data_IF_586165469932
#
_entry.id   IF_586165469932
#
_cell.length_a   1.000
_cell.length_b   1.000
_cell.length_c   1.000
_cell.angle_alpha   90.00
_cell.angle_beta   90.00
_cell.angle_gamma   90.00
#
_symmetry.space_group_name_H-M   'P 1'
#
loop_
_entity.id
_entity.type
_entity.pdbx_description
1 polymer ?
#
# COMPACT_ATOMS: atom_id res chain seq x y z
N UNK A 1 -46.89 6.19 81.39
CA UNK A 1 -45.82 4.91 80.66
C UNK A 1 -46.26 4.24 79.47
N UNK A 2 -47.23 3.51 79.70
CA UNK A 2 -47.46 2.90 77.98
C UNK A 2 -48.17 3.76 76.86
N UNK A 3 -49.00 4.76 77.21
CA UNK A 3 -48.98 5.95 76.34
C UNK A 3 -48.29 6.86 75.04
N UNK A 4 -46.65 6.38 76.22
CA UNK A 4 -45.35 6.98 75.82
C UNK A 4 -45.04 5.74 74.52
N UNK A 5 -45.04 4.64 75.34
CA UNK A 5 -44.31 3.56 74.19
C UNK A 5 -45.30 3.05 73.22
N UNK A 6 -46.75 3.09 73.18
CA UNK A 6 -47.47 3.28 72.07
C UNK A 6 -47.35 4.40 71.30
N UNK A 7 -46.90 5.46 71.45
CA UNK A 7 -46.40 6.54 70.75
C UNK A 7 -45.08 6.60 70.05
N UNK A 8 -44.46 5.75 70.41
CA UNK A 8 -42.63 5.54 69.96
C UNK A 8 -43.16 4.05 68.98
N UNK A 9 -44.21 3.75 69.31
CA UNK A 9 -44.38 2.06 68.46
C UNK A 9 -44.75 3.11 67.06
N UNK A 10 -46.14 3.59 67.54
CA UNK A 10 -45.97 4.03 65.68
C UNK A 10 -45.22 5.48 65.14
N UNK A 11 -44.96 5.94 65.73
CA UNK A 11 -43.33 6.54 65.08
C UNK A 11 -42.65 5.88 64.15
N UNK A 12 -41.95 4.57 65.20
CA UNK A 12 -41.02 3.81 64.27
C UNK A 12 -41.78 2.97 63.40
N UNK A 13 -43.01 2.40 63.37
CA UNK A 13 -44.01 2.05 62.02
C UNK A 13 -43.88 3.33 60.66
N UNK A 14 -44.30 4.15 61.15
CA UNK A 14 -44.60 5.50 60.32
C UNK A 14 -43.06 5.61 59.39
N UNK A 15 -42.07 5.39 60.43
CA UNK A 15 -40.57 5.81 59.57
C UNK A 15 -40.07 4.09 58.88
N UNK A 16 -40.84 2.99 59.49
CA UNK A 16 -40.29 1.87 58.62
C UNK A 16 -41.06 1.98 57.21
N UNK A 17 -42.49 2.56 56.97
CA UNK A 17 -43.17 2.50 56.12
C UNK A 17 -42.67 3.35 55.14
N UNK A 18 -42.35 5.00 55.95
CA UNK A 18 -41.54 5.78 54.67
C UNK A 18 -39.84 5.45 54.38
N UNK A 19 -39.32 4.66 55.01
CA UNK A 19 -38.08 4.41 54.46
C UNK A 19 -38.25 3.31 53.20
N UNK A 20 -39.51 1.94 53.71
CA UNK A 20 -39.91 1.55 52.63
C UNK A 20 -40.10 1.72 51.18
N UNK A 21 -41.09 3.02 51.52
CA UNK A 21 -41.51 3.39 50.36
C UNK A 21 -40.43 4.47 49.23
N UNK A 22 -39.39 4.96 50.18
CA UNK A 22 -38.21 5.08 49.76
C UNK A 22 -37.19 4.73 48.94
N UNK A 23 -37.37 3.44 49.73
CA UNK A 23 -36.29 2.46 48.86
C UNK A 23 -36.94 1.96 47.91
N UNK A 24 -38.67 1.39 47.82
CA UNK A 24 -39.37 1.19 46.62
C UNK A 24 -39.16 2.08 45.43
N UNK A 25 -39.44 3.34 45.48
CA UNK A 25 -39.39 4.35 45.18
C UNK A 25 -37.64 4.21 43.71
N UNK A 26 -36.20 4.36 44.96
CA UNK A 26 -35.15 4.12 44.64
C UNK A 26 -35.14 3.04 43.89
N UNK A 27 -35.61 2.06 43.68
CA UNK A 27 -35.50 0.29 43.18
C UNK A 27 -36.20 1.11 41.84
N UNK A 28 -37.36 1.36 41.57
CA UNK A 28 -37.88 1.67 40.78
C UNK A 28 -37.82 2.58 39.60
N UNK A 29 -37.05 3.89 40.35
CA UNK A 29 -35.95 4.61 39.13
C UNK A 29 -34.80 4.42 38.93
N UNK A 30 -34.28 3.61 39.40
CA UNK A 30 -33.13 2.58 39.17
C UNK A 30 -33.22 1.88 38.26
N UNK A 31 -34.08 1.17 38.14
CA UNK A 31 -34.24 0.03 36.82
C UNK A 31 -34.91 1.19 35.61
N UNK A 32 -35.54 1.70 35.58
CA UNK A 32 -36.05 3.10 34.73
C UNK A 32 -34.63 3.59 34.19
N UNK A 33 -33.40 3.74 35.08
CA UNK A 33 -32.53 4.20 34.48
C UNK A 33 -31.85 3.01 33.43
N UNK A 34 -31.70 1.77 34.09
CA UNK A 34 -30.72 0.87 33.73
C UNK A 34 -31.92 0.47 32.17
N UNK A 35 -33.13 0.49 31.94
CA UNK A 35 -33.75 0.29 30.86
C UNK A 35 -33.67 1.39 29.72
N UNK A 36 -33.27 3.29 30.04
CA UNK A 36 -33.51 3.96 29.12
C UNK A 36 -31.71 3.68 28.85
N UNK A 37 -30.93 3.52 29.08
CA UNK A 37 -29.54 3.16 28.87
C UNK A 37 -29.48 1.84 28.23
N UNK A 38 -30.10 0.88 28.17
CA UNK A 38 -30.26 -0.52 27.82
C UNK A 38 -30.92 0.11 26.48
N UNK A 39 -31.98 0.80 26.03
CA UNK A 39 -32.45 0.91 25.18
C UNK A 39 -31.69 1.79 23.85
N UNK A 40 -30.87 3.01 25.03
CA UNK A 40 -30.36 4.18 24.11
C UNK A 40 -28.90 2.79 23.34
N UNK A 41 -28.44 2.10 24.03
CA UNK A 41 -27.44 1.55 23.37
C UNK A 41 -27.87 0.25 22.85
N UNK A 42 -29.09 -0.33 22.82
CA UNK A 42 -29.88 -0.94 21.35
C UNK A 42 -30.20 -0.48 20.63
N UNK A 43 -30.19 0.89 20.07
CA UNK A 43 -30.44 2.35 19.06
C UNK A 43 -29.74 2.58 19.00
N UNK A 44 -28.26 2.62 19.47
CA UNK A 44 -26.70 3.23 19.04
C UNK A 44 -26.13 2.09 17.96
N UNK A 45 -26.08 0.62 18.97
CA UNK A 45 -25.70 -0.19 18.16
C UNK A 45 -26.33 -0.40 16.72
N UNK A 46 -27.78 -0.32 16.43
CA UNK A 46 -28.32 -0.45 15.31
C UNK A 46 -27.96 0.81 14.48
N UNK A 47 -27.71 1.78 14.69
CA UNK A 47 -27.83 2.68 13.80
C UNK A 47 -26.19 2.79 13.57
N UNK A 48 -25.05 2.10 14.35
CA UNK A 48 -23.48 1.74 14.27
C UNK A 48 -23.61 0.35 12.87
N UNK A 49 -24.32 -0.42 12.86
CA UNK A 49 -24.41 -1.99 12.61
C UNK A 49 -24.98 -1.58 11.19
N UNK A 50 -26.24 -0.44 10.86
CA UNK A 50 -26.91 0.18 9.82
C UNK A 50 -25.38 0.76 8.54
N UNK A 51 -25.05 2.28 9.54
CA UNK A 51 -23.99 2.95 8.74
C UNK A 51 -22.80 2.13 8.34
N UNK A 52 -22.29 0.98 9.20
CA UNK A 52 -21.12 0.13 8.26
C UNK A 52 -21.68 -0.58 7.70
N UNK A 53 -23.27 -0.83 7.48
CA UNK A 53 -23.54 -1.76 6.53
C UNK A 53 -23.15 -1.21 5.22
N UNK A 54 -24.26 0.00 5.09
CA UNK A 54 -24.24 0.80 3.95
C UNK A 54 -22.71 1.18 3.73
N UNK A 55 -21.62 2.05 4.57
CA UNK A 55 -20.34 1.69 3.93
C UNK A 55 -19.55 0.60 3.53
N UNK A 56 -19.63 -0.66 4.00
CA UNK A 56 -19.57 -1.82 3.28
C UNK A 56 -19.62 -1.84 1.74
N UNK A 57 -20.90 -1.53 1.78
CA UNK A 57 -22.11 -1.78 0.52
C UNK A 57 -21.82 -0.76 -0.68
N UNK A 58 -21.26 0.63 0.08
CA UNK A 58 -20.07 1.52 -1.07
C UNK A 58 -19.47 0.94 -1.69
N UNK A 59 -18.27 0.57 -0.57
CA UNK A 59 -17.02 -0.24 -1.06
C UNK A 59 -16.99 -1.12 -1.94
N UNK A 60 -18.45 -1.79 -1.99
CA UNK A 60 -18.29 -3.14 -2.51
C UNK A 60 -18.67 -2.58 -3.89
N UNK A 61 -19.36 -1.58 -4.37
CA UNK A 61 -20.02 -1.12 -5.58
C UNK A 61 -19.07 -0.21 -6.34
N UNK A 62 -17.94 0.18 -5.53
CA UNK A 62 -16.89 0.53 -6.11
C UNK A 62 -16.09 0.25 -6.17
N UNK A 63 -15.36 -1.19 -5.82
CA UNK A 63 -14.60 -1.88 -6.30
C UNK A 63 -14.88 -2.93 -7.23
N UNK A 64 -16.24 -3.34 -7.63
CA UNK A 64 -17.15 -3.43 -8.60
C UNK A 64 -16.66 -2.87 -10.05
N UNK A 65 -17.28 -1.54 -9.47
CA UNK A 65 -16.88 -0.44 -10.97
C UNK A 65 -15.23 -0.40 -11.24
N UNK A 66 -14.55 -0.65 -10.41
CA UNK A 66 -13.12 -0.64 -10.75
C UNK A 66 -12.67 -1.84 -11.72
N UNK A 67 -13.28 -3.02 -11.34
CA UNK A 67 -12.91 -4.17 -11.74
C UNK A 67 -13.30 -3.76 -12.91
N UNK A 68 -15.03 -3.45 -13.03
CA UNK A 68 -15.12 -3.90 -14.93
C UNK A 68 -14.63 -2.69 -15.67
N UNK A 69 -14.23 -1.43 -14.80
CA UNK A 69 -13.48 -0.67 -15.97
C UNK A 69 -12.29 -1.63 -16.20
N UNK A 70 -11.37 -2.15 -15.47
CA UNK A 70 -9.51 -2.67 -15.78
C UNK A 70 -10.10 -3.78 -16.55
N UNK A 71 -11.23 -4.85 -16.35
CA UNK A 71 -11.68 -6.08 -17.33
C UNK A 71 -11.56 -5.11 -18.62
N UNK A 72 -12.26 -3.92 -18.83
CA UNK A 72 -12.81 -3.08 -19.96
C UNK A 72 -11.49 -2.86 -20.65
N UNK A 73 -10.35 -2.45 -20.29
CA UNK A 73 -9.08 -2.08 -20.50
C UNK A 73 -8.46 -2.98 -20.86
N UNK A 74 -8.15 -4.51 -20.38
CA UNK A 74 -7.73 -5.47 -20.66
C UNK A 74 -8.32 -5.87 -22.01
N UNK A 75 -9.59 -6.22 -21.89
CA UNK A 75 -10.63 -6.30 -23.46
C UNK A 75 -9.51 -5.31 -24.23
N UNK A 76 -9.37 -4.50 -24.45
CA UNK A 76 -9.13 -3.53 -25.51
C UNK A 76 -7.53 -3.41 -25.44
N UNK A 77 -6.95 -4.00 -24.84
CA UNK A 77 -5.58 -4.10 -24.89
C UNK A 77 -5.44 -5.66 -26.06
N UNK A 78 -5.77 -6.58 -25.93
CA UNK A 78 -6.56 -8.01 -26.21
C UNK A 78 -6.56 -7.37 -27.35
N UNK A 79 -7.67 -6.30 -28.19
CA UNK A 79 -8.37 -6.43 -29.07
C UNK A 79 -7.25 -5.74 -29.89
N UNK A 80 -6.34 -5.14 -29.08
CA UNK A 80 -5.16 -3.86 -30.26
C UNK A 80 -4.05 -5.34 -30.58
N UNK A 81 -3.68 -6.19 -29.54
CA UNK A 81 -2.82 -6.99 -29.98
C UNK A 81 -3.06 -8.08 -30.55
N UNK A 82 -4.29 -8.34 -31.20
CA UNK A 82 -5.30 -9.13 -32.02
C UNK A 82 -4.67 -8.06 -33.36
N UNK A 83 -5.27 -7.28 -33.38
CA UNK A 83 -5.22 -6.71 -34.55
C UNK A 83 -3.62 -6.44 -34.84
N UNK A 84 -2.68 -6.02 -34.27
CA UNK A 84 -1.15 -6.27 -34.51
C UNK A 84 -1.03 -7.22 -35.01
N UNK A 85 -0.86 -8.61 -34.27
CA UNK A 85 -0.62 -9.83 -35.25
C UNK A 85 -1.66 -9.94 -36.39
N UNK A 86 -2.80 -9.99 -36.80
CA UNK A 86 -3.23 -9.63 -37.83
C UNK A 86 -2.54 -8.81 -38.79
N UNK A 87 -2.02 -7.30 -38.74
CA UNK A 87 -1.38 -6.89 -39.41
C UNK A 87 -0.02 -7.47 -39.76
N UNK A 88 0.37 -8.16 -38.74
CA UNK A 88 1.88 -8.88 -38.78
C UNK A 88 2.05 -9.65 -39.85
N UNK A 89 0.68 -10.75 -39.40
CA UNK A 89 0.53 -12.23 -41.06
C UNK A 89 0.09 -11.89 -41.87
N UNK A 90 -0.75 -10.81 -42.09
CA UNK A 90 -0.68 -10.41 -43.67
C UNK A 90 0.65 -9.72 -44.27
N UNK A 91 1.64 -9.13 -43.25
CA UNK A 91 2.96 -8.16 -43.86
C UNK A 91 3.93 -9.54 -44.33
N UNK A 92 3.93 -10.64 -43.47
CA UNK A 92 4.31 -11.94 -43.57
C UNK A 92 3.79 -12.44 -44.43
N UNK A 93 2.56 -12.88 -44.75
CA UNK A 93 2.31 -13.54 -46.30
C UNK A 93 2.43 -12.77 -47.39
N UNK A 94 2.39 -11.15 -47.41
CA UNK A 94 2.91 -10.47 -49.04
C UNK A 94 4.35 -10.70 -49.14
N UNK A 95 4.98 -10.95 -48.00
CA UNK A 95 6.38 -10.92 -47.90
C UNK A 95 6.68 -12.11 -48.39
N UNK A 96 6.24 -13.59 -48.29
CA UNK A 96 5.94 -14.72 -48.37
C UNK A 96 6.13 -14.38 -49.92
N UNK A 97 4.92 -14.31 -50.57
CA UNK A 97 4.12 -14.21 -51.72
C UNK A 97 5.55 -13.31 -52.57
N UNK A 98 6.05 -12.33 -52.25
CA UNK A 98 7.20 -11.51 -52.99
C UNK A 98 8.68 -12.57 -52.60
N UNK A 99 8.83 -12.88 -51.75
CA UNK A 99 9.95 -14.23 -51.82
C UNK A 99 9.36 -14.86 -52.97
N UNK A 100 8.65 -15.89 -52.98
CA UNK A 100 8.00 -16.69 -54.00
C UNK A 100 7.92 -16.12 -55.35
N UNK A 101 7.38 -15.41 -55.45
CA UNK A 101 7.76 -14.27 -56.91
C UNK A 101 8.91 -14.38 -57.60
N UNK A 102 10.03 -14.09 -56.91
CA UNK A 102 11.87 -13.36 -56.73
C UNK A 102 12.30 -15.04 -57.21
N UNK A 103 11.48 -15.92 -56.22
CA UNK A 103 12.36 -17.60 -56.32
C UNK A 103 11.78 -18.12 -57.76
N UNK A 104 10.53 -17.58 -58.09
CA UNK A 104 10.02 -17.78 -59.68
C UNK A 104 10.57 -17.46 -61.28
N UNK A 105 10.94 -16.00 -60.66
CA UNK A 105 11.71 -15.14 -61.76
C UNK A 105 13.71 -15.20 -61.79
N UNK A 106 13.87 -16.02 -60.60
CA UNK A 106 15.20 -16.74 -60.75
C UNK A 106 15.35 -18.10 -61.15
N UNK A 107 14.28 -19.19 -61.32
CA UNK A 107 14.56 -20.28 -61.76
C UNK A 107 14.22 -20.02 -63.52
N UNK A 108 13.23 -18.58 -63.78
CA UNK A 108 13.06 -18.44 -65.04
C UNK A 108 14.62 -17.81 -65.82
N UNK A 109 15.08 -17.00 -65.12
CA UNK A 109 16.69 -16.99 -65.68
C UNK A 109 17.49 -18.00 -66.46
N UNK A 110 17.69 -18.11 -67.52
CA UNK A 110 18.61 -19.61 -67.87
C UNK A 110 19.80 -19.36 -67.67
N UNK A 111 20.21 -20.09 -67.48
CA UNK A 111 22.15 -20.78 -67.09
C UNK A 111 22.62 -20.65 -67.72
N UNK A 112 23.02 -19.29 -68.01
CA UNK A 112 23.94 -18.63 -69.13
C UNK A 112 25.29 -17.80 -68.61
N UNK A 113 26.51 -18.84 -69.05
CA UNK A 113 27.82 -18.86 -69.45
C UNK A 113 28.70 -18.00 -67.91
N UNK A 114 29.51 -19.14 -67.93
CA UNK A 114 31.22 -18.71 -67.31
C UNK A 114 31.99 -18.49 -68.83
N UNK A 115 32.51 -16.82 -68.75
CA UNK A 115 33.96 -16.89 -69.47
C UNK A 115 34.07 -15.64 -69.50
N UNK A 116 35.31 -14.51 -68.94
CA UNK A 116 36.51 -14.24 -68.97
C UNK A 116 36.12 -13.04 -70.32
N UNK A 117 35.90 -11.54 -69.65
CA UNK A 117 36.97 -10.66 -70.44
C UNK A 117 37.55 -9.66 -69.52
N UNK A 118 38.86 -9.93 -69.84
CA UNK A 118 39.88 -8.95 -69.27
C UNK A 118 39.92 -7.48 -69.73
N UNK A 119 40.32 -6.72 -68.45
CA UNK A 119 41.66 -5.46 -68.93
C UNK A 119 40.60 -4.20 -69.22
N UNK A 120 40.46 -3.09 -68.59
CA UNK A 120 40.83 -2.09 -69.01
C UNK A 120 40.84 -0.85 -67.36
N UNK A 121 41.98 -1.01 -66.77
CA UNK A 121 42.61 0.39 -66.31
C UNK A 121 42.10 1.88 -66.75
N UNK A 122 42.02 1.91 -65.58
CA UNK A 122 42.47 3.59 -64.90
C UNK A 122 41.74 4.48 -65.65
N UNK A 123 40.38 5.33 -65.39
CA UNK A 123 40.59 5.98 -65.70
C UNK A 123 39.59 7.01 -64.51
N UNK A 124 40.83 8.14 -63.49
CA UNK A 124 40.62 9.31 -62.38
C UNK A 124 40.02 9.95 -63.86
N UNK A 125 38.40 10.65 -63.68
CA UNK A 125 38.28 11.72 -63.87
C UNK A 125 37.44 12.54 -62.96
N UNK A 126 38.19 13.29 -62.14
CA UNK A 126 37.81 14.71 -61.41
C UNK A 126 36.72 15.79 -62.73
N UNK A 127 35.63 14.80 -62.57
CA UNK A 127 34.25 15.85 -62.67
C UNK A 127 33.43 16.38 -61.88
N UNK A 128 33.66 17.06 -60.82
CA UNK A 128 32.20 17.93 -59.66
C UNK A 128 31.12 18.30 -60.34
N UNK A 129 30.06 17.99 -60.48
CA UNK A 129 28.77 18.11 -60.86
C UNK A 129 28.11 18.30 -59.81
N UNK A 130 27.84 19.95 -59.66
CA UNK A 130 27.07 19.95 -58.49
C UNK A 130 26.20 19.56 -57.75
N UNK A 131 25.16 18.77 -58.88
CA UNK A 131 24.28 17.64 -58.18
C UNK A 131 24.48 16.74 -57.77
N UNK A 132 26.08 16.72 -57.30
CA UNK A 132 26.38 15.14 -57.52
C UNK A 132 26.50 15.25 -55.57
N UNK A 133 27.17 16.49 -55.46
CA UNK A 133 27.56 17.24 -54.25
C UNK A 133 26.35 17.46 -53.48
N UNK A 134 25.53 18.01 -54.04
CA UNK A 134 23.73 18.54 -53.59
C UNK A 134 23.60 17.21 -52.85
N UNK A 135 23.12 15.98 -54.10
CA UNK A 135 22.89 14.81 -53.74
C UNK A 135 23.35 14.26 -52.06
N UNK A 136 24.58 14.14 -51.92
CA UNK A 136 25.35 13.65 -51.08
C UNK A 136 25.39 14.16 -49.53
N UNK A 137 24.87 16.25 -49.80
CA UNK A 137 24.59 16.94 -48.87
C UNK A 137 23.39 16.63 -48.06
N UNK A 138 22.29 16.42 -49.02
CA UNK A 138 21.06 15.75 -48.87
C UNK A 138 20.50 14.70 -48.13
N UNK A 139 21.60 13.98 -48.57
CA UNK A 139 21.59 12.55 -47.50
C UNK A 139 22.27 12.38 -46.56
N UNK A 140 23.50 13.54 -45.91
CA UNK A 140 24.10 13.57 -44.86
C UNK A 140 23.14 14.55 -44.04
N UNK A 141 22.60 15.08 -44.21
CA UNK A 141 21.41 16.12 -43.20
C UNK A 141 20.33 15.60 -43.11
N UNK A 142 19.40 14.68 -43.84
CA UNK A 142 18.60 13.38 -43.39
C UNK A 142 19.06 12.32 -42.05
N UNK A 143 20.08 11.87 -42.82
CA UNK A 143 21.31 10.84 -41.53
C UNK A 143 21.47 12.34 -40.51
N UNK A 144 21.88 13.15 -40.64
CA UNK A 144 21.88 14.12 -39.42
C UNK A 144 20.45 13.97 -38.60
N UNK A 145 19.46 14.50 -39.01
CA UNK A 145 18.48 14.59 -38.38
C UNK A 145 17.94 13.24 -37.96
N UNK A 146 17.39 12.16 -38.73
CA UNK A 146 17.88 10.75 -37.70
C UNK A 146 18.01 10.40 -36.60
N UNK A 147 19.27 11.25 -36.71
CA UNK A 147 20.75 10.81 -35.44
C UNK A 147 20.07 11.34 -34.31
N UNK A 148 19.86 13.13 -34.81
CA UNK A 148 19.47 13.68 -33.79
C UNK A 148 17.86 13.82 -32.85
N UNK A 149 16.97 13.18 -33.85
CA UNK A 149 15.60 12.56 -33.55
C UNK A 149 15.59 11.54 -32.26
N UNK A 150 16.76 10.35 -32.80
CA UNK A 150 16.94 9.30 -32.01
C UNK A 150 17.47 10.00 -30.41
N UNK A 151 18.05 10.12 -30.63
CA UNK A 151 18.93 11.42 -29.67
C UNK A 151 17.94 12.20 -28.68
N UNK A 152 17.10 12.96 -29.23
CA UNK A 152 16.27 13.48 -28.57
C UNK A 152 15.02 12.58 -28.05
N UNK A 153 14.61 11.89 -28.65
CA UNK A 153 13.86 10.65 -28.06
C UNK A 153 14.53 10.02 -26.43
N UNK A 154 15.31 9.28 -27.27
CA UNK A 154 16.51 9.20 -25.59
C UNK A 154 16.71 9.58 -24.46
N UNK A 155 16.73 10.91 -24.71
CA UNK A 155 16.62 12.14 -23.75
C UNK A 155 15.61 12.34 -23.15
N UNK A 156 14.90 12.42 -24.11
CA UNK A 156 13.11 12.50 -22.99
C UNK A 156 12.96 11.23 -22.01
N UNK A 157 13.44 9.84 -22.72
CA UNK A 157 12.99 8.84 -21.83
C UNK A 157 13.53 8.66 -21.26
N UNK A 158 15.12 9.44 -20.60
CA UNK A 158 16.06 9.19 -19.94
C UNK A 158 15.25 10.34 -18.33
N UNK A 159 14.81 11.97 -19.01
CA UNK A 159 14.47 12.41 -18.26
C UNK A 159 12.98 11.51 -17.62
N UNK A 160 12.14 10.89 -18.28
CA UNK A 160 10.81 10.27 -18.08
C UNK A 160 11.16 9.04 -16.95
N UNK A 161 12.23 8.26 -16.91
CA UNK A 161 12.69 7.08 -16.15
C UNK A 161 13.02 8.25 -14.85
N UNK A 162 13.70 8.97 -15.01
CA UNK A 162 14.29 9.98 -14.09
C UNK A 162 13.46 10.28 -12.76
N UNK A 163 12.29 11.28 -13.46
CA UNK A 163 11.41 11.03 -12.81
C UNK A 163 10.81 10.68 -11.90
N UNK A 164 10.20 9.42 -12.77
CA UNK A 164 9.96 7.95 -11.86
C UNK A 164 10.68 6.92 -10.72
N UNK A 165 11.71 7.22 -11.36
CA UNK A 165 12.80 7.13 -10.19
C UNK A 165 13.08 7.48 -8.67
N UNK A 166 12.22 9.22 -8.91
CA UNK A 166 12.72 10.02 -8.24
C UNK A 166 11.04 9.51 -7.00
N UNK A 167 10.14 9.80 -8.14
CA UNK A 167 8.45 9.59 -7.51
C UNK A 167 8.85 8.09 -6.84
N UNK A 168 9.25 7.12 -6.81
CA UNK A 168 9.46 5.79 -5.92
C UNK A 168 10.60 5.99 -5.00
N UNK A 169 11.53 6.67 -5.00
CA UNK A 169 12.72 6.64 -4.16
C UNK A 169 11.54 7.46 -2.79
N UNK A 170 10.47 8.47 -3.37
CA UNK A 170 9.96 9.38 -2.00
C UNK A 170 8.81 8.55 -1.79
N UNK A 171 8.59 7.51 -2.55
CA UNK A 171 7.19 6.67 -1.88
C UNK A 171 8.08 5.56 -1.15
N UNK A 172 9.09 4.93 -1.41
CA UNK A 172 9.57 4.22 -0.59
C UNK A 172 10.55 4.56 0.80
N UNK A 173 10.83 6.23 0.90
CA UNK A 173 11.11 6.91 2.07
C UNK A 173 9.95 6.56 2.92
N UNK A 174 9.07 7.48 2.22
CA UNK A 174 7.50 7.58 3.04
C UNK A 174 6.94 6.01 3.80
N UNK A 175 7.39 5.00 3.01
CA UNK A 175 6.71 3.17 3.37
C UNK A 175 7.66 3.23 4.59
N UNK A 176 8.92 3.42 3.99
CA UNK A 176 10.24 2.51 5.58
C UNK A 176 9.93 3.54 6.41
N UNK A 177 9.53 4.96 6.08
CA UNK A 177 8.76 5.91 7.74
C UNK A 177 7.70 4.81 8.48
N UNK A 178 6.43 4.58 7.80
CA UNK A 178 5.25 4.04 7.96
C UNK A 178 4.93 2.58 8.55
N UNK A 179 6.48 1.92 8.25
CA UNK A 179 6.79 0.69 8.32
C UNK A 179 7.85 0.84 9.80
N UNK A 180 8.73 1.86 10.50
CA UNK A 180 9.31 1.78 11.42
C UNK A 180 8.22 1.97 12.36
N UNK A 181 7.11 3.41 12.28
CA UNK A 181 6.53 3.28 13.09
C UNK A 181 5.45 2.60 13.68
N UNK A 182 4.94 1.59 12.85
CA UNK A 182 3.89 -0.03 12.60
C UNK A 182 5.12 -0.66 13.76
N UNK A 183 6.14 -0.98 13.41
CA UNK A 183 7.04 -1.68 14.09
C UNK A 183 7.48 -1.11 15.53
N UNK A 184 7.41 -0.06 15.66
CA UNK A 184 7.14 0.63 16.78
C UNK A 184 5.88 0.81 17.75
N UNK A 185 4.78 1.00 17.29
CA UNK A 185 3.27 0.45 17.57
C UNK A 185 2.99 -0.89 17.86
N UNK A 186 3.72 -1.95 17.36
CA UNK A 186 3.72 -3.57 17.56
C UNK A 186 4.55 -3.71 18.79
N UNK A 187 5.55 -3.34 19.36
CA UNK A 187 6.47 -3.49 20.06
C UNK A 187 5.95 -2.87 21.12
N UNK A 188 5.11 -1.89 21.35
CA UNK A 188 4.63 -1.18 22.85
C UNK A 188 3.37 -2.03 23.05
N UNK A 189 2.11 -2.23 21.49
CA UNK A 189 1.43 -3.15 21.98
C UNK A 189 1.84 -4.55 22.43
N UNK A 190 3.15 -5.43 22.35
CA UNK A 190 3.17 -6.32 22.67
C UNK A 190 4.23 -6.17 24.03
N UNK A 191 4.40 -5.23 24.81
CA UNK A 191 5.57 -4.79 25.57
C UNK A 191 3.78 -4.25 26.35
N UNK A 192 2.86 -3.71 26.16
CA UNK A 192 1.51 -3.64 26.82
C UNK A 192 1.02 -4.91 27.36
N UNK A 193 0.68 -5.86 26.03
CA UNK A 193 0.11 -7.10 26.43
C UNK A 193 0.91 -7.96 27.52
N UNK A 194 2.23 -7.54 27.70
CA UNK A 194 2.98 -8.70 28.85
C UNK A 194 2.96 -7.89 29.24
N UNK A 195 2.39 -6.46 29.49
CA UNK A 195 2.26 -6.29 31.42
C UNK A 195 1.40 -6.23 31.78
N UNK A 196 0.16 -6.76 31.23
CA UNK A 196 -1.08 -7.31 31.89
C UNK A 196 -1.20 -8.71 32.59
N UNK A 197 -0.27 -9.38 32.14
CA UNK A 197 0.18 -10.89 32.55
C UNK A 197 1.06 -10.61 34.02
N UNK A 198 1.66 -9.90 34.19
CA UNK A 198 2.47 -9.56 35.53
C UNK A 198 1.42 -9.72 36.83
N UNK A 199 2.10 -10.36 37.82
CA UNK A 199 1.68 -10.48 39.05
C UNK A 199 2.36 -9.26 39.77
N UNK A 200 1.41 -8.17 40.13
CA UNK A 200 1.49 -7.11 40.95
C UNK A 200 1.83 -7.29 42.19
N UNK A 201 1.37 -8.72 42.81
CA UNK A 201 2.13 -8.90 44.35
C UNK A 201 3.77 -9.25 43.79
N UNK A 202 4.02 -9.63 43.31
CA UNK A 202 5.59 -9.93 43.28
C UNK A 202 6.15 -8.50 42.65
N UNK A 203 5.93 -7.74 41.85
CA UNK A 203 6.44 -6.72 41.29
C UNK A 203 6.62 -5.86 42.66
N UNK A 204 5.54 -5.73 43.31
CA UNK A 204 5.70 -4.57 44.56
C UNK A 204 6.40 -5.29 45.62
N UNK A 205 6.59 -6.95 45.54
CA UNK A 205 7.86 -7.46 46.77
C UNK A 205 9.85 -6.86 46.14
N UNK A 206 9.53 -7.19 44.80
CA UNK A 206 10.99 -6.71 44.23
C UNK A 206 10.77 -5.61 44.56
N UNK A 207 9.75 -4.24 44.12
CA UNK A 207 10.32 -2.56 44.29
C UNK A 207 10.49 -2.37 45.38
N UNK A 208 9.94 -3.25 46.42
CA UNK A 208 10.11 -3.02 48.14
C UNK A 208 11.55 -3.52 48.53
N UNK A 209 11.99 -4.58 48.07
CA UNK A 209 13.12 -4.87 48.44
C UNK A 209 14.37 -3.91 47.84
N UNK A 210 14.49 -3.58 46.43
CA UNK A 210 14.91 -2.44 45.88
C UNK A 210 15.26 -1.25 46.57
N UNK A 211 13.92 -0.95 47.21
CA UNK A 211 14.20 -0.04 48.41
C UNK A 211 14.73 0.10 49.76
N UNK A 212 14.48 -1.16 50.09
CA UNK A 212 15.50 -1.22 51.32
C UNK A 212 16.82 -2.15 51.20
N UNK A 213 17.30 -2.51 50.36
CA UNK A 213 18.50 -3.17 50.10
C UNK A 213 19.34 -2.29 49.20
N UNK A 214 18.68 -1.24 48.12
CA UNK A 214 19.55 -0.67 46.96
C UNK A 214 19.95 -1.23 46.08
N UNK A 215 20.08 -2.87 45.93
CA UNK A 215 20.92 -3.49 44.84
C UNK A 215 20.11 -3.14 43.61
N UNK A 216 20.48 -2.35 43.14
CA UNK A 216 19.92 -1.73 41.91
C UNK A 216 20.35 -2.94 40.74
N UNK A 217 21.91 -3.16 40.52
CA UNK A 217 22.92 -4.55 39.29
C UNK A 217 21.44 -5.46 39.79
N UNK A 218 21.22 -6.25 40.62
CA UNK A 218 20.71 -7.61 40.69
C UNK A 218 19.18 -7.09 40.17
N UNK A 219 18.28 -6.47 41.12
CA UNK A 219 16.91 -6.23 41.01
C UNK A 219 16.10 -5.37 39.56
N UNK A 220 17.40 -4.38 38.75
CA UNK A 220 16.76 -3.44 37.71
C UNK A 220 16.19 -4.40 36.71
N UNK A 221 17.34 -5.96 36.15
CA UNK A 221 17.07 -6.40 35.28
C UNK A 221 15.75 -7.40 35.41
N UNK A 222 15.27 -7.56 36.51
CA UNK A 222 13.85 -7.98 36.93
C UNK A 222 12.61 -7.37 36.67
N UNK A 223 12.99 -6.01 37.67
CA UNK A 223 11.80 -5.12 36.63
C UNK A 223 11.62 -4.86 35.06
N UNK A 224 12.56 -4.49 34.82
CA UNK A 224 12.75 -4.23 33.45
C UNK A 224 12.10 -5.13 32.93
N UNK A 225 12.30 -6.77 33.00
CA UNK A 225 11.96 -7.78 32.47
C UNK A 225 10.56 -7.91 32.48
N UNK A 226 9.68 -7.66 33.68
CA UNK A 226 8.17 -7.22 34.29
C UNK A 226 7.84 -6.34 33.77
N UNK A 227 8.42 -5.39 33.24
CA UNK A 227 7.55 -4.26 33.63
C UNK A 227 7.59 -3.68 31.46
N UNK A 228 8.79 -4.93 30.78
CA UNK A 228 8.98 -4.86 29.49
C UNK A 228 9.75 -3.61 29.51
N UNK A 229 10.51 -2.72 30.21
CA UNK A 229 11.25 -2.29 29.40
C UNK A 229 12.25 -1.84 28.37
N UNK A 230 11.88 -0.48 27.67
CA UNK A 230 12.98 -0.44 25.93
C UNK A 230 14.22 -0.40 26.55
N UNK A 231 15.15 -0.39 25.71
CA UNK A 231 16.73 -0.43 25.80
C UNK A 231 17.12 0.85 26.50
N UNK A 232 16.26 1.93 26.32
CA UNK A 232 16.51 3.53 26.58
C UNK A 232 16.15 3.54 27.93
N UNK A 233 15.13 2.55 28.21
CA UNK A 233 14.74 3.09 29.83
C UNK A 233 15.59 2.04 30.65
N UNK A 234 16.34 1.01 30.49
CA UNK A 234 17.16 0.04 31.24
C UNK A 234 18.64 1.00 30.85
N UNK A 235 18.63 1.75 29.67
CA UNK A 235 20.27 2.70 30.09
C UNK A 235 20.14 3.69 30.75
N UNK A 236 18.72 4.53 31.13
CA UNK A 236 18.85 5.43 31.48
C UNK A 236 19.04 5.19 33.47
N UNK A 237 18.28 3.93 33.73
CA UNK A 237 18.27 3.20 35.09
C UNK A 237 19.90 3.18 35.62
N UNK A 238 20.53 2.30 34.66
CA UNK A 238 22.12 1.84 35.02
C UNK A 238 23.00 3.15 35.07
N UNK A 239 22.80 4.51 34.39
CA UNK A 239 23.28 5.29 34.15
C UNK A 239 22.84 6.53 35.02
N UNK A 240 21.66 6.20 36.11
CA UNK A 240 21.58 7.05 37.15
C UNK A 240 21.63 6.60 38.95
#
# INVERSE_FOLDING_TARGET
>A
ANQHIKNLEMKLESQAIHLQTEKDTWELNLRNVEETWRLKYEALKAENEATRAEDLEKEVKELKAKFKNLKEEHDSFRDLADRMLEEKDMEISRLSSEIKNLQHSLDLRPKGSIDEINGTATQKQDASSPSAAEQQILMLARQQAQREEELTQAQRHILALQDEIEELERENRLHSQQVSLLKEELRNMDRARKREGVDMTYLKNVVLKLLETGEVEALLPVIAMLLQFSPDEVQKCQQA
#
